data_IF_955970492988
#
_entry.id   IF_955970492988
#
_cell.length_a   1.000
_cell.length_b   1.000
_cell.length_c   1.000
_cell.angle_alpha   90.00
_cell.angle_beta   90.00
_cell.angle_gamma   90.00
#
_symmetry.space_group_name_H-M   'P 1'
#
loop_
_entity.id
_entity.type
_entity.pdbx_description
1 polymer ?
#
# COMPACT_ATOMS: atom_id res chain seq x y z
N UNK A 1 -23.06 27.49 25.93
CA UNK A 1 -23.19 26.86 25.27
C UNK A 1 -22.79 27.68 23.47
N UNK A 2 -23.02 28.79 23.16
CA UNK A 2 -23.07 28.90 22.13
C UNK A 2 -21.40 29.45 21.50
N UNK A 3 -20.33 30.08 22.95
CA UNK A 3 -18.77 29.28 22.59
C UNK A 3 -18.00 28.13 22.19
N UNK A 4 -18.86 27.24 22.17
CA UNK A 4 -18.27 26.23 22.18
C UNK A 4 -18.72 25.53 20.94
N UNK A 5 -19.84 25.86 20.34
CA UNK A 5 -20.58 25.68 18.84
C UNK A 5 -19.74 26.44 17.74
N UNK A 6 -19.56 27.18 17.93
CA UNK A 6 -18.86 28.40 17.22
C UNK A 6 -17.23 28.23 17.07
N UNK A 7 -16.68 27.78 18.33
CA UNK A 7 -15.03 27.10 17.87
C UNK A 7 -15.16 25.80 17.12
N UNK A 8 -15.97 25.32 17.54
CA UNK A 8 -16.22 23.61 16.68
C UNK A 8 -16.55 23.68 15.14
N UNK A 9 -17.35 25.10 14.83
CA UNK A 9 -17.65 25.65 13.21
C UNK A 9 -16.28 25.57 12.70
N UNK A 10 -15.46 26.51 13.34
CA UNK A 10 -14.32 27.30 12.93
C UNK A 10 -13.14 26.43 12.86
N UNK A 11 -13.35 24.98 13.47
CA UNK A 11 -12.14 24.05 13.32
C UNK A 11 -12.58 22.99 12.26
N UNK A 12 -14.18 23.28 12.07
CA UNK A 12 -14.19 21.85 10.60
C UNK A 12 -14.12 22.93 9.64
N UNK A 13 -14.36 24.16 9.51
CA UNK A 13 -13.57 25.04 8.63
C UNK A 13 -11.93 25.42 7.99
N UNK A 14 -11.55 25.17 9.22
CA UNK A 14 -10.12 25.07 9.06
C UNK A 14 -9.38 24.13 8.68
N UNK A 15 -10.61 22.38 9.24
CA UNK A 15 -9.71 20.99 8.57
C UNK A 15 -10.04 21.21 7.11
N UNK A 16 -10.77 22.05 6.29
CA UNK A 16 -10.94 21.82 4.82
C UNK A 16 -11.32 20.47 4.09
N UNK A 17 -12.45 19.96 4.91
CA UNK A 17 -12.56 18.71 4.25
C UNK A 17 -12.58 18.21 2.61
N UNK A 18 -13.14 19.76 2.00
CA UNK A 18 -12.84 19.29 0.42
C UNK A 18 -11.04 18.78 -0.31
N UNK A 19 -10.85 19.77 0.69
CA UNK A 19 -9.15 19.34 0.39
C UNK A 19 -8.47 17.77 0.51
N UNK A 20 -9.32 17.85 1.87
CA UNK A 20 -8.86 16.52 2.63
C UNK A 20 -9.41 15.48 1.88
N UNK A 21 -10.31 15.61 1.25
CA UNK A 21 -11.64 14.28 0.23
C UNK A 21 -10.44 14.34 -1.04
N UNK A 22 -9.77 15.69 -1.94
CA UNK A 22 -8.73 15.53 -3.22
C UNK A 22 -8.03 14.50 -2.65
N UNK A 23 -6.82 15.04 -1.36
CA UNK A 23 -6.07 14.19 -1.31
C UNK A 23 -6.26 12.91 -1.30
N UNK A 24 -7.25 12.31 -0.37
CA UNK A 24 -7.78 10.62 -0.26
C UNK A 24 -8.20 10.37 -1.67
N UNK A 25 -8.86 10.83 -2.68
CA UNK A 25 -8.96 10.45 -3.82
C UNK A 25 -7.63 9.84 -4.74
N UNK A 26 -6.86 11.17 -4.80
CA UNK A 26 -5.19 11.31 -5.48
C UNK A 26 -4.51 9.66 -4.90
N UNK A 27 -4.16 9.56 -3.23
CA UNK A 27 -3.71 8.75 -2.44
C UNK A 27 -4.64 7.52 -2.86
N UNK A 28 -5.69 7.02 -2.97
CA UNK A 28 -6.27 5.84 -3.66
C UNK A 28 -6.22 5.75 -5.00
N UNK A 29 -6.16 6.48 -6.04
CA UNK A 29 -5.73 6.05 -7.11
C UNK A 29 -4.31 5.99 -7.31
N UNK A 30 -3.50 6.71 -6.31
CA UNK A 30 -2.25 5.87 -6.12
C UNK A 30 -1.69 4.66 -6.03
N UNK A 31 -2.90 4.23 -5.02
CA UNK A 31 -2.54 2.71 -4.43
C UNK A 31 -2.57 1.60 -5.41
N UNK A 32 -3.35 2.22 -6.05
CA UNK A 32 -3.72 0.97 -7.51
C UNK A 32 -2.68 0.80 -8.40
N UNK A 33 -1.95 2.18 -8.94
CA UNK A 33 -1.05 1.96 -9.97
C UNK A 33 0.62 1.06 -8.95
N UNK A 34 0.49 1.57 -7.71
CA UNK A 34 1.53 1.08 -6.87
C UNK A 34 1.54 -0.50 -6.89
N UNK A 35 0.31 -1.00 -6.52
CA UNK A 35 0.08 -2.36 -6.24
C UNK A 35 0.15 -2.75 -7.67
N UNK A 36 -0.19 -2.25 -8.83
CA UNK A 36 0.24 -2.70 -10.08
C UNK A 36 1.80 -3.13 -10.32
N UNK A 37 2.60 -1.80 -10.24
CA UNK A 37 3.98 -1.99 -9.93
C UNK A 37 4.91 -3.41 -9.22
N UNK A 38 4.22 -3.27 -7.80
CA UNK A 38 4.45 -4.08 -7.34
C UNK A 38 4.52 -5.63 -7.74
N UNK A 39 3.42 -6.17 -8.13
CA UNK A 39 3.02 -7.00 -8.51
C UNK A 39 3.65 -7.65 -9.52
N UNK A 40 3.80 -6.55 -10.83
CA UNK A 40 4.59 -6.57 -11.85
C UNK A 40 6.08 -7.20 -11.47
N UNK A 41 6.82 -6.59 -10.67
CA UNK A 41 8.07 -6.68 -10.22
C UNK A 41 8.49 -7.76 -9.43
N UNK A 42 7.11 -8.39 -8.36
CA UNK A 42 6.98 -9.83 -8.17
C UNK A 42 7.67 -10.89 -9.01
N UNK A 43 6.47 -10.43 -10.21
CA UNK A 43 6.63 -11.67 -11.36
C UNK A 43 8.14 -11.93 -12.16
N UNK A 44 8.41 -10.57 -12.43
CA UNK A 44 10.00 -10.52 -12.86
C UNK A 44 10.94 -10.97 -11.90
N UNK A 45 11.22 -10.85 -10.72
CA UNK A 45 11.83 -11.74 -9.68
C UNK A 45 11.76 -13.28 -9.75
N UNK A 46 10.44 -13.73 -9.61
CA UNK A 46 10.09 -15.06 -9.75
C UNK A 46 10.80 -15.38 -10.91
N UNK A 47 10.84 -15.26 -12.30
CA UNK A 47 11.36 -15.56 -13.37
C UNK A 47 13.11 -15.50 -13.97
N UNK A 48 13.27 -14.21 -13.06
CA UNK A 48 14.70 -14.03 -12.91
C UNK A 48 15.56 -15.13 -12.22
N UNK A 49 14.65 -15.75 -10.80
CA UNK A 49 15.10 -16.13 -10.01
C UNK A 49 15.33 -17.90 -10.61
N UNK A 50 13.67 -17.93 -11.37
CA UNK A 50 13.55 -19.42 -12.31
C UNK A 50 14.71 -19.45 -13.27
N UNK A 51 15.03 -18.87 -13.99
CA UNK A 51 15.82 -18.37 -15.13
C UNK A 51 17.58 -19.05 -14.52
N UNK A 52 17.99 -17.90 -13.29
CA UNK A 52 18.94 -18.30 -12.93
C UNK A 52 19.01 -19.89 -12.38
N UNK A 53 18.53 -20.50 -11.32
CA UNK A 53 18.25 -21.39 -11.28
C UNK A 53 18.49 -22.50 -12.10
N UNK A 54 18.17 -22.75 -13.71
CA UNK A 54 18.28 -23.42 -14.87
C UNK A 54 19.55 -22.82 -15.49
N UNK A 55 20.25 -22.24 -15.00
CA UNK A 55 21.85 -21.73 -15.69
C UNK A 55 22.75 -22.59 -14.49
N UNK A 56 22.48 -22.02 -13.60
CA UNK A 56 23.54 -22.07 -12.14
C UNK A 56 24.00 -23.54 -12.42
N UNK A 57 25.17 -23.85 -11.56
CA UNK A 57 25.52 -24.99 -11.21
C UNK A 57 25.40 -25.42 -9.95
N UNK A 58 25.35 -26.48 -9.10
CA UNK A 58 24.78 -26.97 -8.32
C UNK A 58 25.05 -27.03 -6.80
N UNK A 59 26.20 -26.51 -6.99
CA UNK A 59 27.24 -25.81 -5.83
C UNK A 59 26.55 -24.22 -5.61
N UNK A 60 26.60 -23.52 -6.41
CA UNK A 60 25.92 -22.36 -6.80
C UNK A 60 24.34 -22.19 -6.17
N UNK A 61 23.46 -23.59 -6.92
CA UNK A 61 22.21 -23.65 -6.37
C UNK A 61 22.05 -23.95 -4.72
N UNK A 62 23.02 -24.22 -4.51
CA UNK A 62 23.19 -24.43 -2.93
C UNK A 62 23.51 -23.36 -2.38
N UNK A 63 24.28 -22.65 -1.97
CA UNK A 63 24.37 -21.36 -1.82
C UNK A 63 23.60 -20.07 -1.69
N UNK A 64 22.94 -20.43 -2.93
CA UNK A 64 21.96 -19.32 -3.15
C UNK A 64 20.45 -19.44 -3.15
N UNK A 65 20.27 -20.98 -2.75
CA UNK A 65 18.42 -21.26 -2.46
C UNK A 65 18.01 -20.44 -1.20
N UNK A 66 18.80 -20.64 0.02
CA UNK A 66 18.71 -19.98 1.35
C UNK A 66 18.32 -18.68 1.07
N UNK A 67 19.21 -17.91 0.45
CA UNK A 67 19.32 -16.82 -0.05
C UNK A 67 17.76 -15.95 -0.76
N UNK A 68 17.78 -16.74 -1.64
CA UNK A 68 16.50 -16.33 -2.30
C UNK A 68 14.94 -16.89 -2.00
N UNK A 69 15.29 -17.78 -0.86
CA UNK A 69 13.94 -17.81 0.17
C UNK A 69 13.87 -16.99 1.14
N UNK A 70 14.86 -16.33 1.22
CA UNK A 70 14.75 -15.17 2.80
C UNK A 70 14.09 -13.89 1.90
N UNK A 71 14.94 -14.02 0.56
CA UNK A 71 14.07 -12.78 -0.10
C UNK A 71 12.86 -12.66 -0.17
N UNK A 72 12.25 -13.77 -0.70
CA UNK A 72 10.89 -14.07 -1.18
C UNK A 72 9.96 -14.14 0.40
N UNK A 73 10.38 -14.86 1.24
CA UNK A 73 9.51 -14.17 2.28
C UNK A 73 9.78 -13.02 3.27
N UNK A 74 11.26 -11.84 3.06
CA UNK A 74 11.05 -11.00 3.29
C UNK A 74 9.68 -9.77 2.36
N UNK A 75 9.50 -10.13 1.27
CA UNK A 75 9.26 -9.68 -0.08
C UNK A 75 7.31 -9.81 0.73
N UNK A 76 7.37 -11.17 0.92
CA UNK A 76 5.84 -11.69 0.96
C UNK A 76 5.11 -10.85 2.53
N UNK A 77 6.60 -10.86 3.40
CA UNK A 77 6.04 -10.13 4.77
C UNK A 77 5.43 -8.24 4.28
N UNK A 78 6.35 -8.04 3.74
CA UNK A 78 6.22 -6.62 2.83
C UNK A 78 4.70 -6.40 2.31
N UNK A 79 4.95 -7.57 1.46
CA UNK A 79 3.24 -6.94 0.55
C UNK A 79 1.80 -7.55 1.89
N UNK A 80 1.98 -8.13 2.50
CA UNK A 80 1.18 -8.35 3.70
C UNK A 80 0.85 -7.02 4.46
N UNK A 81 1.77 -6.64 5.07
CA UNK A 81 1.80 -5.05 5.85
C UNK A 81 1.37 -4.43 4.90
N UNK A 82 1.66 -3.78 3.85
CA UNK A 82 1.38 -3.31 2.40
C UNK A 82 -0.07 -3.02 2.44
N UNK A 83 -0.69 -4.33 2.09
CA UNK A 83 -2.26 -4.66 2.23
C UNK A 83 -2.97 -4.17 3.45
N UNK A 84 -2.22 -5.11 4.40
CA UNK A 84 -3.17 -4.04 5.74
C UNK A 84 -2.99 -3.06 6.01
N UNK A 85 -2.14 -2.10 5.77
CA UNK A 85 -2.50 -0.52 5.61
C UNK A 85 -3.30 -0.09 4.61
N UNK A 86 -2.98 -1.12 3.52
CA UNK A 86 -3.89 -0.82 2.46
C UNK A 86 -5.61 -0.77 2.84
N UNK A 87 -6.02 -1.30 3.33
CA UNK A 87 -7.28 -2.05 3.68
C UNK A 87 -8.14 -1.21 4.93
N UNK A 88 -6.66 -0.83 5.65
CA UNK A 88 -7.02 0.27 6.65
C UNK A 88 -7.92 1.28 6.18
N UNK A 89 -6.56 2.15 5.33
CA UNK A 89 -6.75 3.65 4.84
C UNK A 89 -8.10 2.94 3.81
N UNK A 90 -8.59 2.55 3.00
CA UNK A 90 -9.69 2.15 2.31
C UNK A 90 -10.94 2.08 3.06
N UNK A 91 -10.68 1.75 4.46
CA UNK A 91 -11.78 1.57 5.22
C UNK A 91 -11.61 3.28 5.66
N UNK A 92 -10.81 4.17 6.23
CA UNK A 92 -11.31 5.71 6.71
C UNK A 92 -11.70 5.80 5.89
N UNK A 93 -11.32 5.37 4.45
CA UNK A 93 -11.74 6.56 2.88
C UNK A 93 -13.05 6.20 2.92
N UNK A 94 -13.66 4.71 2.62
CA UNK A 94 -14.81 4.91 2.73
C UNK A 94 -15.91 5.84 3.62
N UNK A 95 -15.55 5.60 4.89
CA UNK A 95 -16.64 6.14 6.46
C UNK A 95 -16.07 7.86 5.82
N UNK A 96 -15.26 8.19 5.29
CA UNK A 96 -15.36 10.19 4.90
C UNK A 96 -15.74 9.98 4.26
N UNK A 97 -16.14 9.39 2.86
CA UNK A 97 -16.91 9.95 1.69
C UNK A 97 -18.43 9.37 1.85
N UNK A 98 -18.89 8.19 2.59
CA UNK A 98 -20.05 8.08 3.14
C UNK A 98 -21.11 9.10 4.06
N UNK A 99 -20.02 10.28 4.78
CA UNK A 99 -20.42 11.30 6.01
C UNK A 99 -20.38 12.40 4.43
N UNK A 100 -19.69 12.35 3.73
CA UNK A 100 -19.62 13.59 3.09
C UNK A 100 -20.18 13.80 1.67
N UNK A 101 -21.15 12.56 1.27
CA UNK A 101 -21.59 12.09 0.16
C UNK A 101 -22.74 12.32 0.07
N UNK A 102 -23.66 13.02 1.38
CA UNK A 102 -24.95 12.93 1.53
C UNK A 102 -25.46 14.66 1.66
#
# INVERSE_FOLDING_TARGET
MALKLSGVLNQWRNFDLPSVQRELDAEVAGMGQRQDESEVARKQLIELSREFKKTATEETKGQVAPLLKSFQSEIDKLSQRSKAAEVAFLGLYKKLTDVTGG
#
